data_IF_844147148676
#
_entry.id   IF_844147148676
#
_cell.length_a   1.000
_cell.length_b   1.000
_cell.length_c   1.000
_cell.angle_alpha   90.00
_cell.angle_beta   90.00
_cell.angle_gamma   90.00
#
_symmetry.space_group_name_H-M   'P 1'
#
loop_
_entity.id
_entity.type
_entity.pdbx_description
1 polymer ?
#
# COMPACT_ATOMS: atom_id res chain seq x y z
N UNK A 1 -23.57 -39.02 -39.33
CA UNK A 1 -23.03 -38.90 -37.98
C UNK A 1 -22.89 -37.50 -37.33
N UNK A 2 -24.06 -37.33 -36.74
CA UNK A 2 -24.20 -35.75 -36.28
C UNK A 2 -24.29 -35.93 -34.84
N UNK A 3 -23.25 -34.91 -34.16
CA UNK A 3 -22.73 -34.59 -32.45
C UNK A 3 -22.35 -33.39 -32.39
N UNK A 4 -22.66 -32.69 -32.62
CA UNK A 4 -23.04 -31.13 -31.56
C UNK A 4 -21.60 -30.91 -31.04
N UNK A 5 -21.52 -29.69 -31.55
CA UNK A 5 -20.31 -28.81 -31.16
C UNK A 5 -21.56 -27.71 -30.08
N UNK A 6 -21.10 -28.10 -28.94
CA UNK A 6 -21.66 -27.34 -27.49
C UNK A 6 -20.93 -25.83 -27.97
N UNK A 7 -21.66 -25.16 -27.68
CA UNK A 7 -21.13 -23.58 -28.09
C UNK A 7 -20.70 -23.39 -26.52
N UNK A 8 -19.65 -23.12 -26.35
CA UNK A 8 -19.34 -22.34 -24.86
C UNK A 8 -19.82 -21.20 -25.21
N UNK A 9 -20.70 -20.82 -24.54
CA UNK A 9 -21.02 -19.38 -23.85
C UNK A 9 -20.15 -18.91 -23.10
N UNK A 10 -19.34 -18.17 -24.00
CA UNK A 10 -18.31 -17.13 -23.15
C UNK A 10 -18.84 -16.16 -21.79
N UNK A 11 -18.79 -16.41 -20.45
CA UNK A 11 -19.93 -15.64 -19.68
C UNK A 11 -19.38 -14.12 -19.71
N UNK A 12 -19.29 -12.97 -19.63
CA UNK A 12 -18.73 -12.11 -19.38
C UNK A 12 -18.05 -12.01 -17.73
N UNK A 13 -17.05 -11.55 -17.93
CA UNK A 13 -16.80 -11.39 -16.08
C UNK A 13 -17.57 -10.69 -15.88
N UNK A 14 -18.25 -10.22 -14.43
CA UNK A 14 -18.87 -9.38 -13.97
C UNK A 14 -18.15 -8.80 -12.89
N UNK A 15 -17.42 -7.38 -12.97
CA UNK A 15 -16.86 -6.22 -12.25
C UNK A 15 -16.93 -6.69 -10.74
N UNK A 16 -15.87 -6.30 -10.22
CA UNK A 16 -16.20 -6.08 -8.30
C UNK A 16 -16.03 -4.25 -8.37
N UNK A 17 -16.61 -3.61 -7.65
CA UNK A 17 -16.70 -2.11 -7.47
C UNK A 17 -15.78 -2.46 -6.12
N UNK A 18 -14.55 -1.91 -6.15
CA UNK A 18 -14.18 -1.39 -4.88
C UNK A 18 -13.93 0.14 -4.33
N UNK A 19 -14.53 0.42 -3.31
CA UNK A 19 -14.15 1.72 -2.92
C UNK A 19 -13.75 2.01 -1.58
N UNK A 20 -12.67 3.14 -1.52
CA UNK A 20 -12.54 3.40 -0.34
C UNK A 20 -13.44 3.59 0.56
N UNK A 21 -12.97 3.43 1.66
CA UNK A 21 -13.95 3.36 3.48
C UNK A 21 -13.90 4.53 4.24
N UNK A 22 -14.57 4.65 5.36
CA UNK A 22 -13.96 5.64 6.48
C UNK A 22 -12.44 5.76 6.32
N UNK A 23 -12.07 6.85 6.81
CA UNK A 23 -10.25 7.15 7.07
C UNK A 23 -10.27 6.97 8.45
N UNK A 24 -8.63 5.80 8.60
CA UNK A 24 -8.83 5.32 10.06
C UNK A 24 -7.61 6.39 10.53
N UNK A 25 -6.06 5.86 9.98
CA UNK A 25 -4.98 6.15 10.29
C UNK A 25 -4.34 6.37 9.34
N UNK A 26 -3.47 7.57 9.46
CA UNK A 26 -2.01 7.73 8.41
C UNK A 26 -0.74 7.93 9.04
N UNK A 27 -0.04 6.91 8.33
CA UNK A 27 1.88 6.82 8.88
C UNK A 27 2.32 7.67 8.07
N UNK A 28 3.15 8.51 8.59
CA UNK A 28 4.71 8.96 7.66
C UNK A 28 5.77 8.11 7.89
N UNK A 29 6.50 8.19 6.55
CA UNK A 29 7.66 7.50 6.64
C UNK A 29 8.76 8.73 6.37
N UNK A 30 10.00 8.06 7.00
CA UNK A 30 11.01 9.02 6.23
C UNK A 30 12.52 7.95 6.39
N UNK A 31 12.69 7.27 5.49
CA UNK A 31 13.23 6.22 5.30
C UNK A 31 15.02 6.31 4.95
N UNK A 32 15.37 5.24 5.81
CA UNK A 32 17.30 5.40 6.32
C UNK A 32 18.17 4.66 5.40
N UNK A 33 17.14 3.37 4.96
CA UNK A 33 17.61 2.58 4.21
C UNK A 33 16.62 2.41 2.90
N UNK A 34 17.12 2.57 1.66
CA UNK A 34 15.94 2.73 0.59
C UNK A 34 16.46 1.38 -0.18
N UNK A 35 15.21 1.19 -1.10
CA UNK A 35 15.27 0.51 -2.66
C UNK A 35 15.90 1.53 -3.59
N UNK A 36 17.14 1.14 -4.12
CA UNK A 36 17.55 1.97 -5.32
C UNK A 36 16.89 2.31 -6.48
N UNK A 37 15.95 1.47 -6.63
CA UNK A 37 15.08 2.03 -7.88
C UNK A 37 13.62 2.33 -7.35
N UNK A 38 13.50 2.86 -6.31
CA UNK A 38 12.40 3.44 -5.88
C UNK A 38 13.04 4.53 -4.36
N UNK A 39 13.99 5.72 -5.14
CA UNK A 39 15.18 6.40 -3.99
C UNK A 39 14.00 7.63 -3.35
N UNK A 40 12.84 7.44 -2.74
CA UNK A 40 12.00 8.53 -2.37
C UNK A 40 12.08 8.17 -0.54
N UNK A 41 12.74 8.94 -0.52
CA UNK A 41 13.21 9.40 1.17
C UNK A 41 11.50 9.46 2.24
N UNK A 42 10.88 9.97 1.68
CA UNK A 42 9.65 10.32 2.38
C UNK A 42 8.25 9.87 1.64
N UNK A 43 7.68 8.95 2.46
CA UNK A 43 6.09 8.74 2.17
C UNK A 43 5.32 8.72 2.95
N UNK A 44 3.62 8.63 2.74
CA UNK A 44 2.57 9.05 4.03
C UNK A 44 1.45 7.78 3.24
N UNK A 45 0.97 7.11 4.01
CA UNK A 45 0.07 5.72 4.15
C UNK A 45 -1.32 6.40 4.51
N UNK A 46 -2.13 5.97 4.16
CA UNK A 46 -3.37 6.29 4.56
C UNK A 46 -4.31 4.87 4.56
N UNK A 47 -4.88 5.02 5.56
CA UNK A 47 -5.28 3.69 5.87
C UNK A 47 -6.68 4.01 5.76
N UNK A 48 -7.79 2.91 5.52
CA UNK A 48 -9.43 3.20 5.83
C UNK A 48 -9.77 1.86 6.01
N UNK A 49 -10.92 1.66 6.80
CA UNK A 49 -11.88 0.32 7.90
C UNK A 49 -12.08 -0.32 6.83
N UNK A 50 -12.42 -0.58 5.37
CA UNK A 50 -12.80 -1.62 4.58
C UNK A 50 -11.50 -2.03 4.73
N UNK A 51 -9.80 -2.14 4.76
CA UNK A 51 -8.70 -2.69 4.24
C UNK A 51 -8.30 -2.24 2.92
N UNK A 52 -8.61 -0.86 2.69
CA UNK A 52 -8.20 -0.42 1.50
C UNK A 52 -6.61 0.83 1.93
N UNK A 53 -5.73 0.99 1.35
CA UNK A 53 -4.65 1.99 1.61
C UNK A 53 -4.29 2.81 0.30
N UNK A 54 -3.92 3.81 0.60
CA UNK A 54 -3.46 4.62 -0.84
C UNK A 54 -1.90 5.22 -0.04
N UNK A 55 -0.82 5.10 -0.61
CA UNK A 55 0.58 5.91 -0.57
C UNK A 55 1.06 6.02 -1.71
N UNK A 56 1.57 7.52 -1.08
CA UNK A 56 2.10 8.23 -1.46
C UNK A 56 3.52 9.16 -1.04
N UNK A 57 4.53 9.42 -2.09
CA UNK A 57 5.52 9.83 -2.04
C UNK A 57 6.01 10.71 -3.29
N UNK A 58 7.36 11.26 -3.19
CA UNK A 58 7.39 12.08 -4.43
C UNK A 58 7.24 11.25 -5.79
N UNK A 59 7.80 10.25 -6.16
CA UNK A 59 7.42 9.62 -7.37
C UNK A 59 6.49 8.38 -7.56
N UNK A 60 5.59 8.02 -6.28
CA UNK A 60 5.03 6.73 -6.38
C UNK A 60 3.51 7.50 -5.85
N UNK A 61 2.12 7.24 -6.50
CA UNK A 61 1.25 7.08 -6.01
C UNK A 61 0.24 5.60 -6.35
N UNK A 62 0.02 5.16 -5.28
CA UNK A 62 -0.84 3.80 -5.75
C UNK A 62 -1.44 3.24 -4.46
N UNK A 63 -2.28 2.41 -4.94
CA UNK A 63 -3.56 2.13 -3.76
C UNK A 63 -3.17 0.47 -3.33
N UNK A 64 -4.22 0.00 -2.33
CA UNK A 64 -3.67 -1.47 -2.33
C UNK A 64 -5.24 -2.00 -1.52
N UNK A 65 -4.45 -2.85 -0.70
CA UNK A 65 -5.40 -3.76 0.47
C UNK A 65 -4.17 -4.00 1.44
N UNK A 66 -4.59 -3.87 2.86
CA UNK A 66 -3.71 -4.26 4.01
C UNK A 66 -3.87 -4.82 4.66
N UNK A 67 -3.60 -5.73 5.70
CA UNK A 67 -3.97 -6.57 7.23
C UNK A 67 -3.35 -6.21 7.80
N UNK A 68 -3.53 -5.58 9.04
CA UNK A 68 -2.47 -5.91 10.06
C UNK A 68 -3.11 -6.60 11.26
N UNK A 69 -1.53 -6.62 11.60
CA UNK A 69 -1.53 -7.93 12.93
C UNK A 69 -0.99 -7.05 13.92
N UNK A 70 -2.03 -7.11 15.19
CA UNK A 70 -1.76 -6.18 16.24
C UNK A 70 -2.68 -5.15 15.90
N UNK A 71 -2.87 -4.13 16.99
CA UNK A 71 -3.28 -2.36 16.64
C UNK A 71 -2.24 -1.61 16.39
N UNK A 72 -2.58 -0.61 15.91
CA UNK A 72 -1.72 0.26 15.53
C UNK A 72 -0.98 1.30 16.95
N UNK A 73 -1.72 1.32 18.07
CA UNK A 73 -1.45 1.48 19.46
C UNK A 73 -0.70 0.89 19.94
N UNK A 74 -0.38 -0.88 19.68
CA UNK A 74 0.57 -1.52 20.63
C UNK A 74 2.17 -0.94 20.11
N UNK A 75 3.02 -1.56 21.28
CA UNK A 75 4.62 -1.20 20.99
C UNK A 75 5.30 -2.12 19.69
N UNK A 76 4.73 -3.09 19.63
CA UNK A 76 5.13 -3.60 17.76
C UNK A 76 3.98 -4.02 17.03
N UNK A 77 3.73 -3.69 16.06
CA UNK A 77 2.84 -4.53 15.12
C UNK A 77 3.13 -4.36 13.80
N UNK A 78 2.53 -5.09 12.99
CA UNK A 78 2.86 -5.16 11.64
C UNK A 78 1.69 -4.99 10.50
N UNK A 79 2.26 -4.46 9.38
CA UNK A 79 0.91 -4.30 8.57
C UNK A 79 1.60 -5.30 7.36
N UNK A 80 0.80 -6.20 6.78
CA UNK A 80 1.34 -6.65 5.65
C UNK A 80 0.31 -5.57 4.21
N UNK A 81 0.58 -5.46 3.34
CA UNK A 81 0.02 -4.47 2.36
C UNK A 81 0.05 -5.05 1.23
N UNK A 82 -0.79 -5.29 0.34
CA UNK A 82 -0.56 -5.47 -1.44
C UNK A 82 -0.76 -4.61 -2.42
N UNK A 83 0.40 -3.78 -3.36
CA UNK A 83 -0.98 -2.78 -4.25
C UNK A 83 -1.61 -3.63 -5.10
N UNK A 84 -2.27 -2.76 -5.69
CA UNK A 84 -3.09 -3.17 -6.75
C UNK A 84 -2.13 -2.83 -8.42
N UNK A 85 -1.93 -3.88 -9.36
CA UNK A 85 -1.44 -3.18 -10.69
C UNK A 85 -1.65 -2.45 -10.94
N UNK A 86 -0.58 -1.12 -10.89
CA UNK A 86 -0.37 0.20 -11.05
C UNK A 86 1.13 0.54 -11.89
N UNK A 87 1.16 1.85 -12.45
CA UNK A 87 2.36 1.89 -13.14
C UNK A 87 3.73 2.11 -12.69
N UNK A 88 3.59 2.54 -11.33
CA UNK A 88 4.40 2.57 -10.35
C UNK A 88 5.01 1.41 -10.02
N UNK A 89 4.36 0.02 -10.05
CA UNK A 89 4.98 -1.44 -9.95
C UNK A 89 4.93 -1.86 -11.78
N UNK A 90 4.79 -1.54 -12.78
CA UNK A 90 4.64 -2.06 -14.22
C UNK A 90 3.55 -3.25 -14.53
N UNK A 91 2.63 -2.29 -13.75
CA UNK A 91 1.08 -3.69 -14.08
C UNK A 91 0.99 -4.92 -13.25
N UNK A 92 1.78 -5.35 -12.21
CA UNK A 92 1.99 -6.17 -11.45
C UNK A 92 1.73 -5.69 -9.92
N UNK A 93 0.76 -6.98 -8.97
CA UNK A 93 0.98 -6.59 -7.69
C UNK A 93 2.27 -6.91 -7.02
N UNK A 94 2.78 -5.82 -6.18
CA UNK A 94 3.35 -6.14 -4.84
C UNK A 94 3.38 -6.37 -3.79
N UNK A 95 4.03 -7.63 -3.08
CA UNK A 95 3.35 -7.85 -1.21
C UNK A 95 4.41 -6.99 -0.59
N UNK A 96 4.04 -6.24 0.58
CA UNK A 96 5.24 -5.72 1.78
C UNK A 96 4.56 -5.79 2.62
N UNK A 97 5.66 -6.21 3.76
CA UNK A 97 5.60 -6.26 4.90
C UNK A 97 6.14 -4.76 5.58
N UNK A 98 5.89 -4.26 6.82
CA UNK A 98 6.17 -3.40 7.44
C UNK A 98 6.00 -4.34 8.83
N UNK A 99 7.00 -3.70 9.76
CA UNK A 99 7.13 -4.50 10.92
C UNK A 99 7.45 -2.75 11.87
N UNK A 100 6.81 -2.61 12.94
CA UNK A 100 6.43 -0.71 13.67
C UNK A 100 7.38 -1.73 14.84
N UNK A 101 8.21 -0.62 15.40
CA UNK A 101 8.50 -0.38 16.90
C UNK A 101 8.17 0.95 17.25
N UNK A 102 6.83 1.04 17.97
CA UNK A 102 6.12 2.03 18.13
C UNK A 102 7.07 2.63 19.38
N UNK A 103 7.91 2.18 20.48
CA UNK A 103 9.04 2.79 21.46
C UNK A 103 10.10 3.69 20.56
N UNK A 104 10.27 2.97 19.99
CA UNK A 104 11.64 3.51 19.28
C UNK A 104 11.30 4.47 17.65
N UNK A 105 9.88 4.18 17.60
CA UNK A 105 9.76 5.22 16.24
C UNK A 105 10.07 5.00 15.06
N UNK A 106 10.42 3.68 14.98
CA UNK A 106 11.09 2.94 13.54
C UNK A 106 10.27 1.69 12.93
N UNK A 107 10.89 1.47 11.93
CA UNK A 107 9.76 0.10 11.27
C UNK A 107 10.93 -0.16 10.13
N UNK A 108 11.02 -1.63 10.01
CA UNK A 108 11.29 -1.58 8.80
C UNK A 108 10.36 -2.46 7.47
N UNK A 109 10.86 -2.84 6.74
CA UNK A 109 10.08 -3.23 5.66
C UNK A 109 11.08 -4.32 4.53
N UNK A 110 9.95 -5.46 3.92
CA UNK A 110 10.78 -5.95 3.11
C UNK A 110 9.40 -5.87 1.97
N UNK A 111 9.47 -6.04 1.01
CA UNK A 111 8.72 -6.66 -0.36
C UNK A 111 9.13 -7.96 -0.88
N UNK A 112 8.19 -8.56 -1.93
CA UNK A 112 7.91 -9.99 -2.16
C UNK A 112 7.65 -8.88 -3.62
N UNK A 113 8.57 -8.60 -4.75
CA UNK A 113 8.43 -8.46 -5.88
C UNK A 113 8.35 -9.01 -7.10
N UNK A 114 7.71 -9.83 -7.83
CA UNK A 114 7.90 -10.69 -8.68
C UNK A 114 8.76 -10.50 -10.21
N UNK A 115 9.40 -9.40 -10.05
CA UNK A 115 9.72 -8.82 -11.08
C UNK A 115 11.68 -8.74 -11.01
N UNK A 116 11.76 -8.33 -8.93
CA UNK A 116 13.12 -8.20 -8.62
C UNK A 116 12.71 -9.02 -7.41
N UNK A 117 13.20 -10.66 -6.92
CA UNK A 117 13.90 -11.19 -6.17
C UNK A 117 14.44 -10.64 -5.54
N UNK A 118 15.30 -9.77 -5.40
CA UNK A 118 16.53 -9.79 -4.10
C UNK A 118 16.48 -8.15 -3.79
N UNK A 119 15.14 -7.58 -3.52
CA UNK A 119 14.92 -6.22 -2.63
C UNK A 119 15.34 -6.57 -1.95
N UNK A 120 16.28 -5.21 -1.06
CA UNK A 120 17.07 -5.52 0.01
C UNK A 120 15.90 -4.53 1.42
N UNK A 121 16.22 -5.04 2.40
CA UNK A 121 15.10 -4.82 3.43
C UNK A 121 15.86 -3.15 3.86
N UNK A 122 14.34 -2.90 3.61
CA UNK A 122 14.69 -1.23 3.58
C UNK A 122 13.89 -1.05 5.37
N UNK A 123 14.54 0.36 5.68
CA UNK A 123 14.03 0.64 6.96
C UNK A 123 14.23 2.17 6.94
N UNK A 124 13.63 2.61 8.31
CA UNK A 124 13.48 4.26 8.66
C UNK A 124 12.52 4.71 9.47
N UNK A 125 12.33 5.64 10.11
CA UNK A 125 11.24 6.30 11.36
C UNK A 125 10.02 6.15 10.76
N UNK A 126 8.95 6.04 11.46
CA UNK A 126 7.42 6.63 11.31
C UNK A 126 7.30 7.38 12.60
N UNK A 127 5.58 8.42 12.13
CA UNK A 127 4.59 9.01 13.16
C UNK A 127 3.44 7.91 12.43
N UNK A 128 2.66 8.24 13.66
CA UNK A 128 1.36 7.90 13.42
C UNK A 128 -0.06 8.89 14.40
N UNK A 129 -0.71 8.70 12.68
CA UNK A 129 -1.93 10.29 13.07
C UNK A 129 -3.29 9.68 12.89
N UNK A 130 -4.10 10.46 12.59
CA UNK A 130 -5.75 10.09 12.40
C UNK A 130 -5.54 10.63 10.83
N UNK A 131 -6.35 9.66 9.85
CA UNK A 131 -6.22 10.01 8.20
C UNK A 131 -7.66 11.13 8.07
N UNK A 132 -7.22 12.12 7.70
CA UNK A 132 -8.32 13.32 7.58
C UNK A 132 -8.73 13.18 6.06
N UNK A 133 -8.10 12.40 5.07
CA UNK A 133 -9.04 12.51 3.76
C UNK A 133 -9.66 11.06 3.23
N UNK A 134 -10.73 11.38 3.28
CA UNK A 134 -11.96 10.81 2.51
C UNK A 134 -11.55 10.20 0.75
N UNK A 135 -11.19 10.85 0.42
CA UNK A 135 -10.40 10.09 -0.67
C UNK A 135 -9.38 10.81 -1.44
N UNK A 136 -8.50 9.39 -1.29
CA UNK A 136 -7.19 10.23 -1.81
C UNK A 136 -7.01 9.79 -3.10
N UNK A 137 -7.74 9.81 -4.14
CA UNK A 137 -7.80 9.65 -5.67
C UNK A 137 -7.35 11.18 -6.01
N UNK A 138 -7.53 12.33 -5.42
CA UNK A 138 -7.74 13.56 -5.65
C UNK A 138 -6.13 14.02 -5.56
N UNK A 139 -5.55 13.16 -4.00
CA UNK A 139 -4.42 13.79 -3.30
C UNK A 139 -3.07 13.27 -4.54
N UNK A 140 -2.36 15.06 -4.28
CA UNK A 140 -1.17 14.93 -4.63
C UNK A 140 -0.12 15.08 -3.52
N UNK A 141 1.29 14.57 -4.08
CA UNK A 141 2.44 14.06 -2.97
C UNK A 141 2.54 15.59 -2.45
N UNK A 142 2.18 17.13 -2.93
CA UNK A 142 3.08 17.95 -2.25
C UNK A 142 1.81 18.49 -1.21
N UNK A 143 0.42 18.00 -1.23
CA UNK A 143 -0.59 18.46 -0.33
C UNK A 143 -0.29 16.72 0.46
N UNK A 144 -0.05 16.27 0.52
CA UNK A 144 0.40 14.70 1.59
C UNK A 144 1.17 15.02 2.09
N UNK A 145 2.31 15.48 1.53
CA UNK A 145 3.77 15.95 2.89
C UNK A 145 3.05 16.15 3.60
N UNK A 146 2.18 17.69 3.76
CA UNK A 146 2.08 18.89 4.45
C UNK A 146 0.58 18.43 5.28
N UNK A 147 0.17 16.87 4.85
CA UNK A 147 -0.76 17.02 6.26
C UNK A 147 -0.44 17.05 7.83
N UNK A 148 -0.73 17.46 8.72
CA UNK A 148 -0.80 17.33 9.81
C UNK A 148 1.00 17.71 10.22
N UNK A 149 1.46 18.59 9.85
CA UNK A 149 2.73 19.56 10.09
C UNK A 149 2.48 20.17 10.88
#
# INVERSE_FOLDING_TARGET
MVGHSKARTRTTPRAVTVMFGKPTKMQRFRYSVLYDKKPFPDAVMLYYDNGMYAILSEGEHHYGTYVAQGDFGDPRYTVSFISLPSSDWEGISVLHTLEFDSAAGTFTQQLINPRDPNVPKQSGTFTLADNPIADPTRLSWEHARDLGQ
#
